data_IF_554987285669
#
_entry.id   IF_554987285669
#
_cell.length_a   1.000
_cell.length_b   1.000
_cell.length_c   1.000
_cell.angle_alpha   90.00
_cell.angle_beta   90.00
_cell.angle_gamma   90.00
#
_symmetry.space_group_name_H-M   'P 1'
#
loop_
_entity.id
_entity.type
_entity.pdbx_description
1 polymer ?
#
# COMPACT_ATOMS: atom_id res chain seq x y z
N UNK A 1 -4.90 15.41 -7.90
CA UNK A 1 -5.99 15.24 -7.75
C UNK A 1 -7.12 15.46 -6.93
N UNK A 2 -8.51 15.59 -6.92
CA UNK A 2 -9.10 16.41 -5.74
C UNK A 2 -10.35 15.32 -5.37
N UNK A 3 -10.87 15.40 -4.43
CA UNK A 3 -12.27 14.59 -3.72
C UNK A 3 -13.36 14.23 -5.42
N UNK A 4 -13.34 15.76 -5.87
CA UNK A 4 -14.14 15.35 -6.80
C UNK A 4 -13.68 14.68 -8.05
N UNK A 5 -12.32 14.79 -8.09
CA UNK A 5 -12.02 13.75 -9.21
C UNK A 5 -11.68 12.10 -8.88
N UNK A 6 -11.82 12.25 -7.52
CA UNK A 6 -12.17 10.95 -7.09
C UNK A 6 -13.41 10.76 -7.08
N UNK A 7 -14.22 11.26 -6.94
CA UNK A 7 -15.88 11.04 -7.07
C UNK A 7 -16.24 10.85 -8.51
N UNK A 8 -15.95 11.66 -9.14
CA UNK A 8 -16.31 11.06 -10.29
C UNK A 8 -15.55 9.61 -11.50
N UNK A 9 -14.61 9.17 -11.19
CA UNK A 9 -14.11 8.16 -11.18
C UNK A 9 -14.91 6.95 -10.26
N UNK A 10 -14.80 7.46 -9.16
CA UNK A 10 -15.58 5.91 -8.59
C UNK A 10 -16.89 5.84 -9.08
N UNK A 11 -17.56 6.93 -9.53
CA UNK A 11 -19.14 7.11 -9.86
C UNK A 11 -18.99 6.61 -11.65
N UNK A 12 -18.22 5.63 -12.18
CA UNK A 12 -17.82 5.13 -13.54
C UNK A 12 -17.36 3.69 -13.37
N UNK A 13 -16.58 3.56 -11.99
CA UNK A 13 -16.29 2.46 -12.25
C UNK A 13 -17.89 1.38 -11.77
N UNK A 14 -17.78 0.23 -12.46
CA UNK A 14 -19.00 -0.88 -12.77
C UNK A 14 -19.21 -1.63 -11.12
N UNK A 15 -20.44 -1.81 -10.74
CA UNK A 15 -20.41 -2.31 -9.51
C UNK A 15 -20.37 -3.62 -9.68
N UNK A 16 -20.14 -4.26 -8.78
CA UNK A 16 -20.11 -5.73 -8.11
C UNK A 16 -21.45 -6.25 -8.01
N UNK A 17 -22.18 -5.26 -6.46
CA UNK A 17 -23.73 -5.94 -6.22
C UNK A 17 -23.78 -4.97 -5.07
N UNK A 18 -25.19 -4.61 -5.19
CA UNK A 18 -26.23 -3.88 -3.96
C UNK A 18 -26.64 -4.67 -2.68
N UNK A 19 -26.93 -4.30 -1.82
CA UNK A 19 -26.71 -5.71 -0.62
C UNK A 19 -28.72 -4.88 -0.06
N UNK A 20 -29.74 -6.48 0.12
CA UNK A 20 -31.24 -5.99 0.41
C UNK A 20 -31.28 -7.18 0.73
N UNK A 21 -32.20 -6.92 2.02
CA UNK A 21 -32.66 -7.79 2.67
C UNK A 21 -31.98 -9.20 3.36
N UNK A 22 -30.20 -8.84 3.62
CA UNK A 22 -29.21 -9.62 4.04
C UNK A 22 -28.62 -10.64 3.06
N UNK A 23 -29.39 -9.92 1.54
CA UNK A 23 -28.81 -10.49 0.30
C UNK A 23 -27.66 -9.92 -0.46
N UNK A 24 -26.77 -10.47 -1.29
CA UNK A 24 -25.94 -9.52 -2.28
C UNK A 24 -27.01 -9.85 -3.81
N UNK A 25 -27.37 -8.85 -4.48
CA UNK A 25 -27.96 -8.93 -5.71
C UNK A 25 -26.80 -8.45 -6.26
N UNK A 26 -26.31 -9.49 -7.95
CA UNK A 26 -25.15 -9.66 -8.46
C UNK A 26 -25.22 -8.32 -9.28
N UNK A 27 -24.64 -7.62 -9.72
CA UNK A 27 -24.83 -6.43 -10.93
C UNK A 27 -23.33 -6.87 -11.96
N UNK A 28 -21.80 -7.78 -11.45
CA UNK A 28 -20.79 -7.59 -12.45
C UNK A 28 -21.41 -8.31 -13.86
N UNK A 29 -22.56 -8.66 -14.24
CA UNK A 29 -22.82 -9.27 -15.80
C UNK A 29 -23.28 -8.61 -16.50
N UNK A 30 -22.98 -7.28 -16.28
CA UNK A 30 -23.23 -6.08 -16.96
C UNK A 30 -22.18 -4.78 -16.81
N UNK A 31 -21.64 -4.12 -17.57
CA UNK A 31 -20.71 -2.31 -17.31
C UNK A 31 -22.02 -1.88 -16.06
N UNK A 32 -22.51 -2.42 -15.16
CA UNK A 32 -23.51 -1.05 -14.89
C UNK A 32 -23.04 0.01 -13.56
N UNK A 33 -22.62 1.07 -13.88
CA UNK A 33 -21.66 1.99 -12.74
C UNK A 33 -22.43 2.69 -11.94
N UNK A 34 -21.97 2.83 -11.00
CA UNK A 34 -22.49 3.70 -9.43
C UNK A 34 -23.22 4.67 -10.16
N UNK A 35 -23.46 5.62 -11.25
CA UNK A 35 -24.15 6.70 -12.21
C UNK A 35 -25.14 6.34 -12.20
N UNK A 36 -24.74 5.33 -13.12
CA UNK A 36 -26.23 4.40 -13.55
C UNK A 36 -27.44 4.45 -12.92
N UNK A 37 -26.68 3.92 -11.56
CA UNK A 37 -27.12 3.06 -10.52
C UNK A 37 -28.01 4.44 -9.44
N UNK A 38 -26.97 5.55 -9.62
CA UNK A 38 -28.20 6.65 -9.26
C UNK A 38 -29.03 7.20 -10.22
N UNK A 39 -28.92 7.16 -10.84
CA UNK A 39 -29.31 8.17 -12.13
C UNK A 39 -31.36 6.86 -12.73
N UNK A 40 -31.26 5.83 -12.45
CA UNK A 40 -31.68 4.43 -13.01
C UNK A 40 -32.38 3.93 -12.17
N UNK A 41 -31.95 3.58 -10.93
CA UNK A 41 -32.01 2.48 -9.84
C UNK A 41 -31.82 1.01 -10.67
N UNK A 42 -32.05 -0.27 -10.04
CA UNK A 42 -31.56 -1.74 -9.90
C UNK A 42 -32.75 -2.44 -9.60
N UNK A 43 -33.85 -3.04 -10.63
CA UNK A 43 -35.20 -3.78 -10.05
C UNK A 43 -35.74 -3.34 -8.71
N UNK A 44 -36.42 -1.89 -8.92
CA UNK A 44 -37.10 -0.74 -7.85
C UNK A 44 -36.38 -0.65 -6.74
N UNK A 45 -34.91 -0.85 -6.57
CA UNK A 45 -34.07 -0.29 -5.46
C UNK A 45 -33.53 0.83 -6.33
N UNK A 46 -33.42 1.79 -5.35
CA UNK A 46 -32.35 3.16 -5.69
C UNK A 46 -31.40 3.06 -4.41
N UNK A 47 -30.22 3.57 -5.22
CA UNK A 47 -29.24 4.01 -4.58
C UNK A 47 -29.44 4.89 -2.94
N UNK A 48 -28.90 4.14 -1.98
CA UNK A 48 -28.10 4.83 -0.61
C UNK A 48 -26.91 5.03 -0.57
N UNK A 49 -26.86 5.63 0.68
CA UNK A 49 -25.22 6.16 1.28
C UNK A 49 -24.24 4.65 1.31
N UNK A 50 -25.12 3.75 2.02
CA UNK A 50 -24.75 2.30 2.21
C UNK A 50 -24.31 1.78 1.04
N UNK A 51 -24.84 1.65 -0.03
CA UNK A 51 -24.21 1.89 -1.23
C UNK A 51 -23.39 1.88 -1.92
N UNK A 52 -22.76 3.41 -1.72
CA UNK A 52 -22.26 4.33 -1.99
C UNK A 52 -20.55 3.68 -1.30
N UNK A 53 -20.67 3.78 0.07
CA UNK A 53 -19.85 3.15 1.05
C UNK A 53 -19.22 1.47 0.45
N UNK A 54 -20.30 0.81 -0.06
CA UNK A 54 -20.36 -0.36 -0.24
C UNK A 54 -19.76 -0.78 -1.56
N UNK A 55 -20.10 0.34 -2.66
CA UNK A 55 -19.02 0.41 -4.02
C UNK A 55 -17.74 1.00 -3.80
N UNK A 56 -17.48 1.66 -2.93
CA UNK A 56 -15.96 1.83 -2.39
C UNK A 56 -15.30 1.14 -1.92
N UNK A 57 -15.88 -0.02 -1.37
CA UNK A 57 -15.07 -0.94 -0.85
C UNK A 57 -14.55 -2.12 -1.94
N UNK A 58 -15.50 -2.08 -3.26
CA UNK A 58 -14.96 -2.57 -4.06
C UNK A 58 -14.16 -2.09 -5.60
N UNK A 59 -13.56 -1.01 -5.10
CA UNK A 59 -12.48 -0.10 -5.84
C UNK A 59 -11.16 -1.27 -5.08
N UNK A 60 -10.15 -1.37 -6.28
CA UNK A 60 -8.95 -1.97 -6.06
C UNK A 60 -7.95 -0.93 -6.59
N UNK A 61 -7.85 -0.13 -6.00
CA UNK A 61 -6.23 0.94 -6.76
C UNK A 61 -5.38 0.27 -5.58
N UNK A 62 -4.11 1.48 -5.91
CA UNK A 62 -3.01 1.20 -5.07
C UNK A 62 -2.71 2.40 -3.73
N UNK A 63 -3.91 3.21 -3.92
CA UNK A 63 -4.12 3.82 -2.83
C UNK A 63 -5.88 4.15 -2.93
N UNK A 64 -6.59 3.92 -2.20
CA UNK A 64 -7.71 4.14 -1.98
C UNK A 64 -8.90 5.24 -0.74
N UNK A 65 -9.57 5.88 -1.11
CA UNK A 65 -10.16 6.81 0.10
C UNK A 65 -11.58 6.01 0.39
N UNK A 66 -11.61 5.59 1.67
CA UNK A 66 -13.07 4.80 2.32
C UNK A 66 -12.54 4.75 3.66
N UNK A 67 -13.38 5.61 4.69
CA UNK A 67 -13.55 6.94 4.78
C UNK A 67 -12.26 7.50 4.87
N UNK A 68 -11.00 6.80 5.39
CA UNK A 68 -9.52 7.19 5.47
C UNK A 68 -8.64 6.62 3.87
N UNK A 69 -7.63 6.80 4.26
CA UNK A 69 -6.41 6.60 2.80
C UNK A 69 -6.35 5.42 3.46
N UNK A 70 -5.91 4.44 2.33
CA UNK A 70 -5.77 3.20 2.40
C UNK A 70 -4.47 3.19 1.61
N UNK A 71 -3.56 2.60 1.75
CA UNK A 71 -2.09 2.22 0.75
C UNK A 71 -2.47 0.61 1.28
N UNK A 72 -2.18 0.39 -0.01
CA UNK A 72 -2.44 -1.16 -0.39
C UNK A 72 -1.58 -2.00 -1.41
N UNK A 73 -0.36 -1.50 -1.23
CA UNK A 73 1.39 -1.65 -1.90
C UNK A 73 1.83 -2.77 -1.63
N UNK A 74 1.92 -2.74 -0.17
CA UNK A 74 3.06 -3.56 0.26
C UNK A 74 2.85 -4.89 0.29
N UNK A 75 3.30 -6.12 0.20
CA UNK A 75 3.38 -7.38 0.62
C UNK A 75 3.51 -7.98 1.92
N UNK A 76 2.20 -8.76 2.42
CA UNK A 76 2.73 -9.84 3.34
C UNK A 76 3.61 -9.66 3.89
N UNK A 77 4.03 -9.14 4.77
CA UNK A 77 5.58 -9.14 5.43
C UNK A 77 5.79 -10.50 6.79
N UNK A 78 6.69 -11.29 6.68
CA UNK A 78 7.50 -11.66 8.29
C UNK A 78 6.47 -11.07 9.21
N UNK A 79 6.99 -11.60 10.57
CA UNK A 79 6.29 -11.19 11.57
C UNK A 79 6.98 -9.73 12.46
N UNK A 80 8.44 -9.74 12.27
CA UNK A 80 9.19 -8.97 12.48
C UNK A 80 8.98 -7.76 11.75
N UNK A 81 8.56 -8.03 10.60
CA UNK A 81 8.50 -6.63 9.79
C UNK A 81 7.23 -6.24 9.51
N UNK A 82 5.92 -6.94 10.38
CA UNK A 82 4.50 -6.53 10.34
C UNK A 82 4.33 -4.85 10.40
N UNK A 83 4.54 -4.32 11.80
CA UNK A 83 4.70 -3.03 11.86
C UNK A 83 5.56 -2.10 11.19
N UNK A 84 6.28 -2.27 10.48
CA UNK A 84 7.23 -1.78 9.70
C UNK A 84 6.71 -0.95 8.55
N UNK A 85 5.58 -1.38 8.06
CA UNK A 85 4.81 -1.05 6.68
C UNK A 85 3.82 0.71 7.28
N UNK A 86 3.05 0.05 8.77
CA UNK A 86 2.87 1.25 9.42
C UNK A 86 3.38 2.02 9.81
N UNK A 87 4.72 1.77 10.35
CA UNK A 87 5.64 2.61 10.91
C UNK A 87 6.42 3.49 10.09
N UNK A 88 6.54 3.24 9.15
CA UNK A 88 6.93 3.82 7.37
C UNK A 88 5.77 4.44 6.66
N UNK A 89 5.01 4.67 6.72
CA UNK A 89 3.41 5.23 6.41
C UNK A 89 3.43 6.81 7.62
N UNK A 90 3.30 6.09 8.65
CA UNK A 90 2.97 7.12 9.95
C UNK A 90 4.21 8.25 10.41
N UNK A 91 5.53 7.69 9.67
CA UNK A 91 6.96 8.38 9.85
C UNK A 91 6.68 9.73 8.86
N UNK A 92 6.68 9.38 7.27
CA UNK A 92 6.43 9.70 6.33
C UNK A 92 5.17 11.02 6.42
N UNK A 93 3.58 10.06 6.29
CA UNK A 93 2.45 11.30 5.86
C UNK A 93 1.99 12.01 7.45
N UNK A 94 2.45 11.42 8.23
CA UNK A 94 2.17 12.16 9.92
C UNK A 94 2.83 13.34 10.14
N UNK A 95 3.82 13.44 9.09
CA UNK A 95 4.71 14.78 9.47
C UNK A 95 5.12 15.47 8.50
N UNK A 96 4.41 16.81 7.86
CA UNK A 96 4.44 17.57 6.42
C UNK A 96 5.90 17.54 6.19
N UNK A 97 6.87 17.99 6.61
CA UNK A 97 7.94 17.80 6.14
C UNK A 97 8.50 16.54 5.86
N UNK A 98 8.23 15.75 6.14
CA UNK A 98 8.88 14.60 5.81
C UNK A 98 8.18 13.86 4.67
N UNK A 99 6.94 14.51 4.45
CA UNK A 99 6.03 14.16 3.27
C UNK A 99 6.48 15.22 2.53
N UNK A 100 6.82 16.42 2.55
CA UNK A 100 7.20 17.01 1.02
C UNK A 100 8.06 17.05 0.89
N UNK A 101 9.68 16.55 1.41
CA UNK A 101 10.95 16.14 1.14
C UNK A 101 10.84 14.66 0.48
N UNK A 102 9.84 13.70 1.04
CA UNK A 102 9.85 12.68 0.19
C UNK A 102 9.29 12.67 -0.94
N UNK A 103 8.32 14.02 -1.04
CA UNK A 103 7.76 14.64 -2.14
C UNK A 103 9.09 14.39 -3.48
N UNK A 104 9.99 15.48 -3.33
CA UNK A 104 10.63 16.21 -3.79
C UNK A 104 11.85 14.82 -4.21
N UNK A 105 12.07 14.40 -3.39
CA UNK A 105 13.08 13.30 -3.54
C UNK A 105 12.20 12.04 -4.76
N UNK A 106 11.58 11.56 -4.39
CA UNK A 106 10.72 10.75 -5.73
C UNK A 106 9.94 11.82 -7.13
N UNK A 107 9.78 12.17 -6.81
CA UNK A 107 9.14 13.19 -8.01
C UNK A 107 9.59 14.65 -8.43
N UNK A 108 10.02 14.75 -9.83
CA UNK A 108 10.73 15.98 -10.19
C UNK A 108 9.13 16.54 -10.82
N UNK A 109 8.39 15.77 -11.33
CA UNK A 109 7.21 16.56 -12.31
C UNK A 109 6.86 15.23 -13.49
N UNK A 110 7.84 14.71 -13.95
CA UNK A 110 7.90 13.38 -14.70
C UNK A 110 6.79 12.38 -14.42
N UNK A 111 5.67 12.65 -14.59
CA UNK A 111 4.29 11.43 -14.28
C UNK A 111 4.85 10.20 -15.23
N UNK A 112 5.37 10.31 -15.84
CA UNK A 112 4.86 9.02 -17.12
C UNK A 112 6.82 8.09 -16.42
N UNK A 113 7.83 9.12 -15.92
CA UNK A 113 8.87 8.12 -15.11
C UNK A 113 8.40 7.51 -13.91
N UNK A 114 7.42 8.40 -13.03
CA UNK A 114 7.30 7.62 -11.88
C UNK A 114 5.93 6.47 -12.36
N UNK A 115 5.07 6.74 -12.91
CA UNK A 115 4.64 5.59 -14.08
C UNK A 115 5.50 4.30 -14.04
N UNK A 116 6.47 4.72 -15.06
CA UNK A 116 7.30 3.52 -15.22
C UNK A 116 8.44 2.64 -14.21
N UNK A 117 8.45 3.61 -13.55
CA UNK A 117 9.15 3.06 -12.50
C UNK A 117 8.44 2.14 -11.47
N UNK A 118 6.87 2.29 -11.33
CA UNK A 118 6.16 1.85 -10.43
C UNK A 118 6.06 0.79 -10.89
N UNK A 119 5.54 0.13 -12.57
CA UNK A 119 5.45 -0.70 -13.59
C UNK A 119 6.83 -1.47 -13.06
N UNK A 120 8.12 -0.96 -13.05
CA UNK A 120 8.95 -1.96 -13.21
C UNK A 120 9.63 -2.30 -11.82
N UNK A 121 9.26 -1.83 -10.38
CA UNK A 121 9.48 -1.78 -9.12
C UNK A 121 9.12 -3.04 -8.70
N UNK A 122 8.23 -3.74 -9.03
CA UNK A 122 7.51 -5.30 -8.45
C UNK A 122 8.52 -6.25 -9.32
N UNK A 123 9.62 -6.30 -10.22
CA UNK A 123 10.40 -6.94 -11.03
C UNK A 123 11.85 -6.69 -10.55
N UNK A 124 12.48 -5.47 -10.45
CA UNK A 124 13.63 -4.90 -10.64
C UNK A 124 13.82 -4.63 -8.98
N UNK A 125 12.60 -4.66 -8.00
CA UNK A 125 12.79 -4.28 -6.54
C UNK A 125 13.50 -2.82 -6.23
N UNK A 126 14.25 -2.46 -5.42
CA UNK A 126 15.50 -1.62 -5.32
C UNK A 126 16.47 -1.01 -6.56
N UNK A 127 16.44 -2.30 -7.44
CA UNK A 127 17.26 -1.75 -8.99
C UNK A 127 16.51 -0.93 -9.81
N UNK A 128 15.53 -0.81 -9.56
CA UNK A 128 14.75 -0.22 -10.67
C UNK A 128 15.20 1.44 -10.05
N UNK A 129 14.92 2.19 -11.39
CA UNK A 129 15.21 3.51 -11.55
C UNK A 129 14.10 4.75 -11.32
N UNK A 130 14.15 5.69 -10.49
CA UNK A 130 13.42 7.01 -10.73
C UNK A 130 14.42 8.07 -10.74
N UNK A 131 13.89 9.19 -11.55
CA UNK A 131 14.71 10.39 -11.50
C UNK A 131 15.70 9.88 -11.74
N UNK A 132 16.48 8.74 -12.68
CA UNK A 132 17.83 8.51 -12.83
C UNK A 132 18.43 8.43 -12.02
N UNK A 133 17.89 7.85 -10.59
CA UNK A 133 18.90 6.97 -9.61
C UNK A 133 18.16 5.91 -9.58
N UNK A 134 18.65 5.06 -9.12
CA UNK A 134 18.16 3.69 -8.11
C UNK A 134 17.58 3.60 -6.69
N UNK A 135 15.92 3.32 -6.76
CA UNK A 135 15.54 2.98 -5.57
C UNK A 135 16.58 2.94 -4.31
N UNK A 136 17.38 1.43 -4.36
CA UNK A 136 18.78 1.48 -3.67
C UNK A 136 19.48 2.91 -3.24
N UNK A 137 19.36 3.77 -3.73
CA UNK A 137 20.47 4.84 -3.64
C UNK A 137 19.25 6.09 -2.79
N UNK A 138 17.71 5.66 -3.09
CA UNK A 138 16.85 6.92 -2.32
C UNK A 138 16.32 6.33 -1.34
N UNK A 139 15.97 5.17 -1.17
CA UNK A 139 15.32 4.24 0.04
C UNK A 139 15.94 4.66 1.52
N UNK A 140 17.42 4.74 1.63
CA UNK A 140 18.00 4.70 2.89
C UNK A 140 17.25 6.29 3.14
N UNK A 141 17.28 7.31 2.66
CA UNK A 141 17.19 8.93 2.48
C UNK A 141 15.68 8.93 2.82
N UNK A 142 14.48 7.67 1.90
CA UNK A 142 12.77 8.04 2.52
C UNK A 142 12.76 6.81 4.27
N UNK A 143 13.61 6.03 4.11
CA UNK A 143 13.96 5.80 5.61
C UNK A 143 14.25 6.74 6.81
N UNK A 144 15.34 7.61 6.77
CA UNK A 144 15.74 8.92 7.51
C UNK A 144 14.26 9.80 7.73
N UNK A 145 13.76 10.14 6.87
CA UNK A 145 13.11 10.71 6.18
C UNK A 145 11.42 10.36 7.21
N UNK A 146 11.26 9.27 7.33
CA UNK A 146 10.05 8.48 8.03
C UNK A 146 10.88 8.43 9.61
N UNK A 147 11.57 8.45 9.67
CA UNK A 147 12.68 7.95 11.10
C UNK A 147 12.48 9.54 11.99
N UNK A 148 12.83 10.49 11.27
CA UNK A 148 12.41 11.72 11.94
C UNK A 148 11.29 12.44 11.92
N UNK A 149 10.75 11.77 10.72
CA UNK A 149 8.54 12.19 11.24
C UNK A 149 7.99 11.50 12.25
N UNK A 150 8.78 10.48 12.96
CA UNK A 150 8.23 9.46 13.83
C UNK A 150 8.88 10.39 14.81
N UNK A 151 10.11 10.70 14.94
CA UNK A 151 10.43 11.36 16.11
C UNK A 151 9.75 12.34 16.56
N UNK A 152 9.48 13.38 15.51
CA UNK A 152 8.91 14.75 15.58
C UNK A 152 7.33 14.43 16.15
N UNK A 153 7.00 13.46 16.53
CA UNK A 153 5.55 13.13 16.94
C UNK A 153 5.49 12.95 18.66
N UNK A 154 6.85 12.48 19.18
CA UNK A 154 7.50 12.39 20.31
C UNK A 154 6.49 11.51 20.76
N UNK A 155 5.63 10.28 20.60
CA UNK A 155 4.87 9.11 20.82
C UNK A 155 5.95 8.79 21.23
N UNK A 156 5.92 8.42 23.13
CA UNK A 156 6.72 7.64 23.89
C UNK A 156 5.91 6.48 24.13
N UNK A 157 6.60 5.63 24.32
CA UNK A 157 5.66 4.09 25.49
C UNK A 157 5.98 4.76 27.09
N UNK A 158 5.71 3.91 27.99
CA UNK A 158 5.99 4.00 29.32
C UNK A 158 7.60 3.91 29.97
N UNK A 159 8.33 3.08 28.64
CA UNK A 159 9.93 3.73 28.78
C UNK A 159 10.96 4.64 27.91
N UNK A 160 10.33 5.32 27.35
CA UNK A 160 10.40 6.41 26.86
C UNK A 160 11.46 6.29 25.40
N UNK A 161 11.09 5.13 24.92
CA UNK A 161 10.82 4.69 23.52
C UNK A 161 10.03 4.92 22.69
N UNK A 162 10.63 5.63 21.49
CA UNK A 162 9.91 6.52 20.32
C UNK A 162 9.19 4.92 19.35
N UNK A 163 8.38 5.24 18.56
CA UNK A 163 8.10 4.56 17.37
C UNK A 163 9.04 4.07 16.40
N UNK A 164 10.45 4.82 16.81
CA UNK A 164 11.36 4.49 15.34
C UNK A 164 12.06 2.86 15.21
N UNK A 165 11.77 2.07 16.40
CA UNK A 165 11.72 0.62 16.50
C UNK A 165 11.43 0.09 15.57
N UNK A 166 10.23 0.37 14.82
CA UNK A 166 9.54 -0.46 14.02
C UNK A 166 9.79 -0.09 12.54
N UNK A 167 10.79 0.70 12.13
CA UNK A 167 11.88 1.29 11.11
C UNK A 167 13.14 0.33 10.97
N UNK A 168 13.82 -0.45 12.17
CA UNK A 168 14.39 -1.13 12.27
C UNK A 168 15.35 -2.14 11.04
N UNK A 169 14.24 -3.20 10.97
CA UNK A 169 14.33 -3.80 9.81
C UNK A 169 14.19 -3.47 8.23
N UNK A 170 13.09 -2.39 8.09
CA UNK A 170 13.06 -1.56 6.98
C UNK A 170 14.46 -0.91 6.37
N UNK A 171 15.04 -0.13 7.21
CA UNK A 171 16.72 0.31 7.76
C UNK A 171 17.70 -0.18 6.95
N UNK A 172 17.70 -1.72 8.04
CA UNK A 172 18.58 -3.03 7.13
C UNK A 172 17.82 -3.35 5.74
N UNK A 173 17.40 -3.33 5.17
CA UNK A 173 16.68 -3.93 3.76
C UNK A 173 17.40 -2.26 2.53
N UNK A 174 16.87 -1.49 2.97
CA UNK A 174 17.36 -0.13 2.55
C UNK A 174 18.73 -0.14 2.40
N UNK A 175 19.33 -0.13 3.36
CA UNK A 175 20.83 -0.29 3.38
C UNK A 175 21.35 -0.90 3.00
N UNK A 176 21.12 -2.07 2.92
CA UNK A 176 21.94 -3.50 1.97
C UNK A 176 21.18 -3.62 0.91
N UNK A 177 20.39 -3.33 0.52
CA UNK A 177 19.94 -3.35 -0.79
C UNK A 177 19.34 -4.14 -1.74
N UNK A 178 18.73 -5.31 -0.66
CA UNK A 178 18.44 -6.70 -0.77
C UNK A 178 17.21 -6.64 -0.37
N UNK A 179 16.01 -6.87 -1.00
CA UNK A 179 14.49 -7.04 -1.03
C UNK A 179 14.42 -8.55 -0.48
N UNK A 180 13.12 -8.50 0.31
CA UNK A 180 12.95 -10.07 0.94
C UNK A 180 12.83 -11.28 -0.18
N UNK A 181 11.99 -10.34 -1.43
CA UNK A 181 12.36 -11.67 -2.29
C UNK A 181 13.36 -11.93 -2.60
N UNK A 182 14.65 -11.14 -2.91
CA UNK A 182 16.31 -11.53 -3.49
C UNK A 182 16.41 -12.68 -2.26
N UNK A 183 16.32 -12.27 -0.73
CA UNK A 183 16.83 -13.02 0.11
C UNK A 183 16.37 -14.55 0.12
N UNK A 184 14.55 -14.79 -0.62
CA UNK A 184 13.97 -15.98 -0.72
C UNK A 184 14.67 -16.53 -1.88
N UNK A 185 14.95 -16.15 -2.87
CA UNK A 185 15.31 -16.38 -4.57
C UNK A 185 17.50 -16.94 -4.13
N UNK A 186 18.07 -16.03 -3.42
CA UNK A 186 19.18 -16.25 -2.67
C UNK A 186 19.30 -17.86 -2.20
N UNK A 187 18.21 -18.31 -1.59
CA UNK A 187 17.95 -19.88 -0.90
C UNK A 187 17.46 -20.50 -1.38
N UNK A 188 16.57 -20.23 -2.98
CA UNK A 188 15.73 -21.39 -3.76
C UNK A 188 16.92 -22.13 -4.09
N UNK A 189 16.29 -23.79 -3.95
CA UNK A 189 16.96 -24.48 -4.23
C UNK A 189 16.49 -25.32 -5.88
N UNK A 190 15.50 -25.09 -5.60
CA UNK A 190 14.48 -26.08 -6.96
C UNK A 190 13.58 -27.27 -6.22
N UNK A 191 14.46 -27.63 -5.66
CA UNK A 191 13.80 -28.60 -4.40
C UNK A 191 12.37 -28.20 -3.68
N UNK A 192 11.30 -28.82 -4.55
CA UNK A 192 9.81 -28.43 -3.70
C UNK A 192 9.86 -28.94 -2.54
N UNK A 193 10.28 -29.61 -1.75
CA UNK A 193 10.32 -30.06 -0.06
C UNK A 193 10.89 -28.79 0.37
N UNK A 194 12.32 -28.59 0.08
CA UNK A 194 13.04 -27.21 0.84
C UNK A 194 12.65 -26.14 0.46
N UNK A 195 12.35 -25.50 -0.78
CA UNK A 195 11.36 -23.89 -1.07
C UNK A 195 10.01 -24.23 -0.36
N UNK A 196 9.48 -24.97 -0.39
CA UNK A 196 8.01 -24.48 0.50
C UNK A 196 7.93 -24.24 2.11
N UNK A 197 9.00 -25.36 2.68
CA UNK A 197 9.80 -25.14 3.88
C UNK A 197 10.54 -23.65 4.20
N UNK A 198 10.98 -23.53 3.02
CA UNK A 198 11.54 -21.93 2.81
C UNK A 198 10.46 -20.70 3.18
N UNK A 199 9.30 -20.67 2.75
CA UNK A 199 8.10 -19.83 2.43
C UNK A 199 7.83 -20.01 3.41
N UNK A 200 7.32 -21.37 4.27
CA UNK A 200 6.08 -21.15 5.28
C UNK A 200 6.89 -20.63 6.18
N UNK A 201 8.60 -20.61 6.56
CA UNK A 201 9.46 -20.32 7.49
C UNK A 201 8.76 -18.72 7.36
N UNK A 202 9.15 -18.42 6.26
CA UNK A 202 9.27 -16.61 5.84
C UNK A 202 7.67 -15.78 6.43
N UNK A 203 6.62 -17.21 5.94
CA UNK A 203 5.31 -16.19 6.39
C UNK A 203 4.60 -16.85 7.46
N UNK A 204 5.29 -17.59 8.67
CA UNK A 204 5.19 -18.17 10.06
C UNK A 204 4.95 -16.48 10.74
N UNK A 205 3.85 -16.74 11.44
CA UNK A 205 3.40 -15.91 13.06
C UNK A 205 3.54 -16.91 14.34
N UNK A 206 4.69 -16.18 15.24
CA UNK A 206 4.37 -16.99 16.61
C UNK A 206 5.52 -18.39 16.63
N UNK A 207 6.61 -18.38 15.71
CA UNK A 207 7.59 -19.43 15.64
C UNK A 207 8.70 -19.24 16.71
N UNK A 208 8.07 -17.89 17.37
CA UNK A 208 9.84 -17.04 18.52
C UNK A 208 9.18 -16.95 19.65
N UNK A 209 8.60 -17.84 20.32
CA UNK A 209 8.39 -18.06 21.62
C UNK A 209 9.26 -18.75 22.49
#
# INVERSE_FOLDING_TARGET
ATLASYTEYALDVPMYFIQRDGAYIDLTGKRFSFRRYVAEGWEGHRATLADWDLHLSTLFTEVRLRPQIEIRTADALPEDLTLSVSGLLKGLFYCREAAEEAMDLLYDGDFDDLQQSYLQSWRLGLKTVQNGRPLAELAPHIVDLALEGLRRQQNLNDRGLDETVFLDPVRAIAEEGVTLAERLLAGWSGDRRKDLEMIKRHCAFGQGS
#
